data_IF_043338546891
#
_entry.id   IF_043338546891
#
_cell.length_a   1.000
_cell.length_b   1.000
_cell.length_c   1.000
_cell.angle_alpha   90.00
_cell.angle_beta   90.00
_cell.angle_gamma   90.00
#
_symmetry.space_group_name_H-M   'P 1'
#
loop_
_entity.id
_entity.type
_entity.pdbx_description
1 polymer ?
#
# COMPACT_ATOMS: atom_id res chain seq x y z
N UNK A 1 26.82 8.48 5.96
CA UNK A 1 26.26 9.33 4.92
C UNK A 1 25.26 8.57 5.13
N UNK A 2 23.80 9.42 5.48
CA UNK A 2 22.74 8.85 4.88
C UNK A 2 22.19 9.68 3.76
N UNK A 3 21.69 8.50 2.56
CA UNK A 3 21.23 8.69 1.67
C UNK A 3 19.42 9.19 1.05
N UNK A 4 18.62 8.14 2.04
CA UNK A 4 17.45 8.67 2.22
C UNK A 4 16.64 8.56 3.42
N UNK A 5 15.70 9.24 3.64
CA UNK A 5 15.06 9.12 4.67
C UNK A 5 13.39 9.02 4.58
N UNK A 6 12.55 7.68 4.81
CA UNK A 6 11.38 7.11 4.89
C UNK A 6 10.89 7.98 6.02
N UNK A 7 9.54 8.35 5.74
CA UNK A 7 8.74 9.30 6.70
C UNK A 7 7.57 7.97 6.78
N UNK A 8 6.98 7.40 7.45
CA UNK A 8 5.70 6.16 8.11
C UNK A 8 5.22 6.48 9.01
N UNK A 9 3.70 6.58 8.80
CA UNK A 9 2.46 6.59 10.08
C UNK A 9 2.58 5.39 11.12
N UNK A 10 2.72 4.51 9.87
CA UNK A 10 2.35 2.76 10.69
C UNK A 10 3.51 2.03 11.77
N UNK A 11 3.09 2.51 12.97
CA UNK A 11 4.45 1.82 13.82
C UNK A 11 4.34 -0.19 13.68
N UNK A 12 3.02 -0.35 13.36
CA UNK A 12 3.96 -1.54 12.86
C UNK A 12 4.69 -2.17 11.93
N UNK A 13 4.34 -1.47 10.75
CA UNK A 13 4.78 -1.80 9.19
C UNK A 13 6.81 -0.93 9.45
N UNK A 14 7.32 -0.16 10.39
CA UNK A 14 8.24 0.28 10.87
C UNK A 14 8.73 -1.15 12.05
N UNK A 15 8.03 -1.46 12.50
CA UNK A 15 8.56 -2.59 13.54
C UNK A 15 8.91 -3.92 12.61
N UNK A 16 8.31 -3.86 11.91
CA UNK A 16 8.37 -5.55 11.10
C UNK A 16 9.84 -5.14 9.78
N UNK A 17 9.92 -3.72 9.41
CA UNK A 17 10.96 -3.86 9.02
C UNK A 17 12.58 -3.36 9.39
N UNK A 18 12.01 -3.13 10.80
CA UNK A 18 13.09 -3.00 11.71
C UNK A 18 13.92 -4.09 12.33
N UNK A 19 12.69 -5.44 12.53
CA UNK A 19 12.43 -6.75 12.92
C UNK A 19 13.72 -7.46 12.88
N UNK A 20 14.75 -8.56 13.05
CA UNK A 20 15.59 -9.09 12.76
C UNK A 20 14.97 -10.57 12.40
N UNK A 21 15.33 -11.43 11.11
CA UNK A 21 14.63 -12.47 10.75
C UNK A 21 13.46 -12.13 10.33
N UNK A 22 12.99 -13.81 9.49
CA UNK A 22 11.80 -13.55 8.84
C UNK A 22 10.66 -14.42 10.04
N UNK A 23 9.69 -14.28 10.01
CA UNK A 23 8.30 -14.32 10.03
C UNK A 23 7.93 -15.69 9.52
N UNK A 24 7.33 -16.84 9.73
CA UNK A 24 7.03 -17.48 9.11
C UNK A 24 5.58 -16.96 8.47
N UNK A 25 4.50 -15.90 9.22
CA UNK A 25 3.79 -15.21 9.26
C UNK A 25 3.71 -14.12 8.10
N UNK A 26 5.00 -13.86 7.90
CA UNK A 26 5.43 -12.41 7.23
C UNK A 26 4.49 -12.22 5.55
N UNK A 27 3.79 -11.28 5.35
CA UNK A 27 3.64 -10.76 4.22
C UNK A 27 4.89 -11.04 3.04
N UNK A 28 4.11 -11.61 2.15
CA UNK A 28 5.20 -11.51 0.46
C UNK A 28 5.93 -10.15 0.65
N UNK A 29 4.85 -9.27 0.49
CA UNK A 29 5.41 -7.88 -0.33
C UNK A 29 6.08 -6.72 1.20
N UNK A 30 6.01 -7.26 2.33
CA UNK A 30 6.76 -7.19 3.62
C UNK A 30 8.01 -7.49 3.54
N UNK A 31 8.14 -8.42 3.07
CA UNK A 31 9.60 -9.27 3.05
C UNK A 31 10.42 -8.53 1.77
N UNK A 32 9.66 -8.36 0.44
CA UNK A 32 10.18 -7.58 -0.93
C UNK A 32 10.60 -6.08 -0.42
N UNK A 33 9.60 -5.63 0.44
CA UNK A 33 9.92 -4.05 0.97
C UNK A 33 11.52 -4.31 1.54
N UNK A 34 11.74 -4.88 2.71
CA UNK A 34 12.50 -5.32 3.69
C UNK A 34 14.02 -6.06 2.47
N UNK A 35 13.58 -6.35 1.82
CA UNK A 35 14.82 -6.96 0.64
C UNK A 35 15.23 -5.71 0.28
N UNK A 36 14.41 -4.87 -0.41
CA UNK A 36 14.97 -3.40 -1.07
C UNK A 36 15.91 -2.59 -0.18
N UNK A 37 15.18 -2.68 1.30
CA UNK A 37 15.90 -1.61 2.16
C UNK A 37 17.35 -2.31 2.37
N UNK A 38 17.27 -3.47 2.84
CA UNK A 38 18.41 -4.04 3.05
C UNK A 38 19.97 -4.14 1.67
N UNK A 39 19.22 -4.24 0.51
CA UNK A 39 19.93 -4.03 -0.70
C UNK A 39 20.42 -2.32 -0.68
N UNK A 40 19.62 -1.63 -0.94
CA UNK A 40 20.00 -0.08 -0.73
C UNK A 40 20.83 -0.12 0.54
N UNK A 41 20.48 -0.20 1.35
CA UNK A 41 21.85 -0.21 2.29
C UNK A 41 23.19 -0.89 2.44
N UNK A 42 23.83 -1.39 1.23
CA UNK A 42 24.34 -1.88 0.91
C UNK A 42 25.78 -0.98 0.25
N UNK A 43 24.54 0.04 -0.55
CA UNK A 43 25.11 1.02 -1.74
C UNK A 43 25.09 2.52 -0.70
N UNK A 44 24.11 2.70 0.27
CA UNK A 44 23.75 3.75 0.79
C UNK A 44 23.06 3.67 1.95
N UNK A 45 22.52 4.71 3.25
CA UNK A 45 21.76 4.28 4.37
C UNK A 45 20.59 4.70 3.79
N UNK A 46 19.31 4.05 3.88
CA UNK A 46 18.10 4.33 4.21
C UNK A 46 18.03 4.09 5.81
N UNK A 47 17.09 5.18 6.40
CA UNK A 47 16.69 5.28 7.18
C UNK A 47 15.32 5.46 7.70
N UNK A 48 14.14 4.59 8.10
CA UNK A 48 13.08 4.53 7.72
C UNK A 48 12.44 5.18 9.56
N UNK A 49 11.72 6.31 9.54
CA UNK A 49 11.33 7.14 11.02
C UNK A 49 9.75 7.38 11.16
N UNK A 50 9.73 6.76 12.22
CA UNK A 50 8.29 7.09 12.44
C UNK A 50 8.12 8.45 12.51
N UNK A 51 6.50 8.75 11.81
CA UNK A 51 5.89 9.91 12.31
C UNK A 51 4.17 9.88 12.73
N UNK A 52 3.77 10.79 13.75
CA UNK A 52 2.33 10.81 13.82
C UNK A 52 1.39 11.08 12.71
N UNK A 53 1.18 10.80 12.31
CA UNK A 53 -0.40 11.23 11.24
C UNK A 53 -1.22 12.35 11.11
N UNK A 54 -1.26 13.10 10.13
CA UNK A 54 -1.97 14.24 10.20
C UNK A 54 -1.11 15.85 11.46
N UNK A 55 0.02 15.52 11.38
CA UNK A 55 1.08 16.65 11.73
C UNK A 55 1.65 17.73 10.90
N UNK A 56 1.32 17.71 9.60
CA UNK A 56 1.53 19.30 9.03
C UNK A 56 2.66 18.73 8.08
N UNK A 57 2.80 17.46 8.09
CA UNK A 57 3.76 16.85 7.04
C UNK A 57 3.13 16.54 5.71
N UNK A 58 3.08 17.43 5.38
CA UNK A 58 3.03 17.80 3.45
C UNK A 58 2.92 16.48 2.86
N UNK A 59 4.27 15.88 3.01
CA UNK A 59 4.32 14.78 2.01
C UNK A 59 3.90 13.52 2.44
N UNK A 60 3.85 13.47 3.72
CA UNK A 60 3.05 11.83 4.73
C UNK A 60 1.72 12.14 3.97
N UNK A 61 0.60 13.38 4.47
CA UNK A 61 -0.41 13.46 3.97
C UNK A 61 -0.94 13.73 2.85
N UNK A 62 0.16 13.83 1.24
CA UNK A 62 -0.03 13.87 0.26
C UNK A 62 -0.20 12.06 -0.16
N UNK A 63 0.85 11.25 0.51
CA UNK A 63 1.15 9.87 0.49
C UNK A 63 -0.34 8.73 0.68
N UNK A 64 -0.79 9.52 2.03
CA UNK A 64 -1.71 9.07 2.23
C UNK A 64 -3.19 9.04 1.10
N UNK A 65 -3.23 10.96 1.29
CA UNK A 65 -4.27 11.20 0.16
C UNK A 65 -4.29 10.35 -1.53
N UNK A 66 -2.87 9.88 -1.52
CA UNK A 66 -2.76 9.64 -3.34
C UNK A 66 -3.09 8.32 -3.08
N UNK A 67 -3.08 7.31 -1.96
CA UNK A 67 -3.21 6.00 -1.42
C UNK A 67 -4.65 6.11 -1.30
N UNK A 68 -5.64 6.74 -0.96
CA UNK A 68 -6.77 6.93 -0.50
C UNK A 68 -7.91 7.03 -1.90
N UNK A 69 -6.88 8.19 -2.58
CA UNK A 69 -7.74 8.26 -4.28
C UNK A 69 -7.81 6.81 -5.21
N UNK A 70 -6.59 6.14 -5.07
CA UNK A 70 -6.48 4.77 -5.76
C UNK A 70 -6.99 3.74 -5.14
N UNK A 71 -7.34 3.56 -4.31
CA UNK A 71 -8.40 2.58 -3.41
C UNK A 71 -10.08 3.31 -3.81
N UNK A 72 -10.05 4.42 -3.65
CA UNK A 72 -11.78 4.89 -4.39
C UNK A 72 -12.06 4.66 -5.69
N UNK A 73 -10.74 4.92 -6.68
CA UNK A 73 -11.00 4.64 -7.58
C UNK A 73 -11.14 3.09 -8.65
N UNK A 74 -10.18 2.11 -7.36
CA UNK A 74 -10.44 1.00 -7.86
C UNK A 74 -11.68 -0.02 -7.62
N UNK A 75 -12.50 1.03 -6.07
CA UNK A 75 -13.40 0.77 -5.55
C UNK A 75 -14.85 0.93 -6.59
N UNK A 76 -14.86 2.46 -7.99
CA UNK A 76 -15.63 2.79 -8.69
C UNK A 76 -15.53 1.75 -9.48
N UNK A 77 -14.42 1.44 -9.61
CA UNK A 77 -14.20 0.20 -11.22
C UNK A 77 -14.99 -0.89 -10.78
N UNK A 78 -14.67 -1.46 -9.78
CA UNK A 78 -15.68 -2.49 -9.11
C UNK A 78 -17.17 -2.47 -8.72
N UNK A 79 -17.75 -1.25 -8.64
CA UNK A 79 -19.13 -0.97 -8.27
C UNK A 79 -19.43 -0.73 -9.83
N UNK A 80 -18.83 -0.50 -11.06
CA UNK A 80 -19.44 -0.32 -12.36
C UNK A 80 -19.83 -1.51 -13.18
N UNK A 81 -18.81 -2.90 -12.84
CA UNK A 81 -18.93 -4.31 -13.30
C UNK A 81 -20.59 -4.95 -12.45
N UNK A 82 -21.40 -4.63 -11.23
CA UNK A 82 -22.23 -5.57 -11.08
C UNK A 82 -24.19 -4.76 -11.41
N UNK A 83 -23.71 -3.90 -12.76
CA UNK A 83 -24.75 -2.93 -13.49
C UNK A 83 -24.82 -3.46 -14.71
N UNK A 84 -23.44 -4.15 -15.26
CA UNK A 84 -23.48 -5.05 -16.49
C UNK A 84 -23.91 -6.30 -16.96
N UNK A 85 -24.28 -7.11 -15.61
CA UNK A 85 -24.61 -8.39 -15.83
C UNK A 85 -26.61 -8.64 -15.50
N UNK A 86 -26.85 -7.51 -14.70
CA UNK A 86 -27.92 -7.59 -14.63
C UNK A 86 -28.45 -7.10 -15.83
N UNK A 87 -28.38 -6.27 -17.18
CA UNK A 87 -28.99 -5.92 -18.37
C UNK A 87 -28.65 -7.26 -19.31
N UNK A 88 -27.94 -8.59 -19.39
CA UNK A 88 -27.64 -9.54 -19.72
C UNK A 88 -28.66 -10.55 -19.12
N UNK A 89 -28.75 -10.69 -18.27
CA UNK A 89 -30.25 -11.93 -18.08
C UNK A 89 -31.46 -11.77 -18.30
N UNK A 90 -32.00 -10.14 -18.94
CA UNK A 90 -32.74 -10.04 -19.02
C UNK A 90 -33.32 -10.20 -20.31
N UNK A 91 -32.26 -10.28 -21.39
CA UNK A 91 -32.92 -10.32 -22.83
C UNK A 91 -32.86 -11.93 -23.10
N UNK A 92 -32.37 -12.91 -21.89
CA UNK A 92 -32.31 -14.54 -22.48
C UNK A 92 -33.69 -14.88 -21.30
N UNK A 93 -34.78 -14.02 -21.00
CA UNK A 93 -36.39 -14.39 -20.56
C UNK A 93 -37.00 -14.16 -21.67
N UNK A 94 -36.79 -13.79 -22.52
CA UNK A 94 -37.68 -13.43 -23.61
C UNK A 94 -37.59 -13.70 -25.09
N UNK A 95 -36.68 -14.88 -25.06
CA UNK A 95 -36.88 -15.95 -26.41
C UNK A 95 -37.32 -17.58 -25.84
N UNK A 96 -38.05 -17.48 -24.98
CA UNK A 96 -39.02 -19.01 -24.58
C UNK A 96 -40.27 -18.64 -25.23
#
# INVERSE_FOLDING_TARGET
MVNMIILNESQAAIKEVIKKGYSADAHLLELEIRNLILEHNRAGRIVVVWVPRYRGIFGNEAADKLAADRVRGEVRRRKIYPLHLKSIRRQEVKQG
#
